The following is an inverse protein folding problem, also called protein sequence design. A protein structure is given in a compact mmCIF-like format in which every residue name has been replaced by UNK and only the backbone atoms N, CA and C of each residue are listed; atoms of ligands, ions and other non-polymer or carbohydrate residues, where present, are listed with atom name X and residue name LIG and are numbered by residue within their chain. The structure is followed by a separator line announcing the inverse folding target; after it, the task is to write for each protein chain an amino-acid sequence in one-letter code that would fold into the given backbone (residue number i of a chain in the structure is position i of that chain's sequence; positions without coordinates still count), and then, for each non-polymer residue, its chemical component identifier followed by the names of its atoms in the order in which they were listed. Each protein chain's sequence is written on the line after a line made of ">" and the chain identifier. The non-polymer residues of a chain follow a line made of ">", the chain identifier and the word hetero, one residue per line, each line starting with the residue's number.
data_IF_296152191146
#
_entry.id   IF_296152191146
#
_cell.length_a   1.000
_cell.length_b   1.000
_cell.length_c   1.000
_cell.angle_alpha   90.00
_cell.angle_beta   90.00
_cell.angle_gamma   90.00
#
_symmetry.space_group_name_H-M   'P 1'
#
loop_
_entity.id
_entity.type
_entity.pdbx_description
1 polymer ?
#
# COMPACT_ATOMS: atom_id res chain seq x y z
N UNK A 1 -24.64 9.90 14.12
CA UNK A 1 -23.87 8.35 13.96
C UNK A 1 -23.14 8.35 15.24
N UNK A 2 -22.98 7.30 16.17
CA UNK A 2 -22.14 7.12 17.74
C UNK A 2 -20.75 6.72 17.05
N UNK A 3 -20.48 7.48 17.17
CA UNK A 3 -18.43 7.31 16.51
C UNK A 3 -18.31 6.35 17.93
N UNK A 4 -17.99 5.00 17.61
CA UNK A 4 -17.57 4.19 18.68
C UNK A 4 -16.00 3.98 19.13
N UNK A 5 -15.41 3.97 20.13
CA UNK A 5 -13.96 4.42 20.40
C UNK A 5 -13.36 2.88 20.35
N UNK A 6 -11.79 3.43 19.66
CA UNK A 6 -11.44 2.34 19.34
C UNK A 6 -10.90 1.06 20.17
N UNK A 7 -11.42 -0.07 20.12
CA UNK A 7 -11.04 -0.96 21.20
C UNK A 7 -9.86 -1.23 21.36
N UNK A 8 -8.83 -1.07 21.03
CA UNK A 8 -7.66 -1.44 20.43
C UNK A 8 -6.94 -0.14 21.51
N UNK A 9 -6.90 1.08 21.79
CA UNK A 9 -6.25 2.14 21.98
C UNK A 9 -6.89 2.95 23.23
N UNK A 10 -8.34 3.04 22.91
CA UNK A 10 -9.52 3.16 23.48
C UNK A 10 -9.07 5.23 23.81
N UNK A 11 -8.41 5.73 22.74
CA UNK A 11 -8.46 7.24 22.80
C UNK A 11 -8.97 8.09 21.60
N UNK A 12 -9.38 7.12 20.48
CA UNK A 12 -9.52 7.67 19.46
C UNK A 12 -10.72 6.86 19.03
N UNK A 13 -11.17 7.41 17.79
CA UNK A 13 -12.09 6.90 17.05
C UNK A 13 -12.26 5.82 16.63
N UNK A 14 -12.74 4.91 16.39
CA UNK A 14 -13.08 3.90 15.27
C UNK A 14 -13.56 4.18 14.09
N UNK A 15 -12.84 3.70 13.02
CA UNK A 15 -13.85 3.54 11.93
C UNK A 15 -15.43 3.58 11.18
N UNK A 16 -15.96 3.51 10.68
CA UNK A 16 -17.11 3.08 10.59
C UNK A 16 -17.33 1.74 9.47
N UNK A 17 -16.27 1.33 9.36
CA UNK A 17 -15.89 -0.37 9.13
C UNK A 17 -14.88 -1.36 10.07
N UNK A 18 -14.98 -0.54 11.01
CA UNK A 18 -13.36 -1.66 11.99
C UNK A 18 -13.93 -1.06 13.33
N UNK A 19 -13.61 -1.92 13.96
CA UNK A 19 -13.64 -1.56 15.70
C UNK A 19 -12.27 -0.33 15.92
N UNK A 20 -11.47 -0.52 15.14
CA UNK A 20 -10.10 0.16 15.48
C UNK A 20 -10.06 1.51 14.74
N UNK A 21 -9.09 2.63 15.19
CA UNK A 21 -8.66 3.73 14.80
C UNK A 21 -7.75 3.00 13.26
N UNK A 22 -7.19 4.58 13.01
CA UNK A 22 -6.23 4.35 11.48
C UNK A 22 -5.14 4.36 11.76
N UNK A 23 -4.78 4.39 12.92
CA UNK A 23 -3.31 4.11 13.72
C UNK A 23 -3.46 2.80 14.29
N UNK A 24 -4.06 2.64 14.80
CA UNK A 24 -3.94 0.53 15.18
C UNK A 24 -4.38 0.08 14.05
N UNK A 25 -4.96 0.10 12.84
CA UNK A 25 -5.06 -0.40 11.61
C UNK A 25 -3.99 -0.52 10.91
N UNK A 26 -3.31 0.67 11.02
CA UNK A 26 -2.08 1.00 10.00
C UNK A 26 -0.87 0.11 10.83
N UNK A 27 -1.04 -0.14 12.10
CA UNK A 27 0.30 -0.93 12.81
C UNK A 27 0.12 -2.28 12.43
N UNK A 28 -1.59 -2.81 12.82
CA UNK A 28 -2.13 -3.95 12.14
C UNK A 28 -1.38 -4.85 10.96
N UNK A 29 -1.52 -3.89 9.78
CA UNK A 29 -1.25 -4.35 8.52
C UNK A 29 0.56 -4.19 8.31
N UNK A 30 0.97 -2.93 9.21
CA UNK A 30 2.40 -2.82 9.23
C UNK A 30 3.18 -4.61 9.42
N UNK A 31 2.86 -4.85 10.44
CA UNK A 31 2.76 -6.59 10.82
C UNK A 31 2.90 -7.82 9.57
N UNK A 32 2.03 -7.49 8.44
CA UNK A 32 1.29 -8.29 7.38
C UNK A 32 2.06 -7.97 6.17
N UNK A 33 2.79 -6.60 5.93
CA UNK A 33 3.03 -6.36 4.80
C UNK A 33 4.88 -7.02 5.26
N UNK A 34 5.02 -8.11 4.40
CA UNK A 34 6.63 -8.59 4.66
C UNK A 34 7.24 -7.46 3.89
N UNK A 35 8.15 -7.38 4.70
CA UNK A 35 9.26 -6.23 4.69
C UNK A 35 9.66 -6.18 3.19
N UNK A 36 9.80 -5.73 2.65
CA UNK A 36 10.35 -6.20 1.36
C UNK A 36 11.82 -4.94 1.19
N UNK A 37 12.69 -5.64 2.07
CA UNK A 37 13.94 -5.54 2.19
C UNK A 37 14.83 -6.26 1.30
N UNK A 38 14.13 -6.73 0.21
CA UNK A 38 14.75 -8.10 -0.79
C UNK A 38 13.97 -7.75 -1.69
N UNK A 39 13.27 -6.56 -2.38
CA UNK A 39 13.37 -6.47 -3.70
C UNK A 39 14.87 -6.26 -4.45
N UNK A 40 15.25 -7.84 -4.72
CA UNK A 40 16.14 -7.85 -5.88
C UNK A 40 16.68 -6.64 -6.45
N UNK A 41 17.45 -6.13 -6.81
CA UNK A 41 17.58 -5.11 -7.71
C UNK A 41 17.05 -6.05 -9.20
N UNK A 42 16.20 -5.69 -9.46
CA UNK A 42 15.63 -6.07 -10.95
C UNK A 42 16.87 -5.50 -11.97
N UNK A 43 17.80 -6.01 -12.34
CA UNK A 43 18.74 -6.03 -13.19
C UNK A 43 19.19 -4.34 -13.21
N UNK A 44 21.06 -4.16 -13.32
CA UNK A 44 21.55 -3.10 -12.99
C UNK A 44 21.28 -2.70 -14.60
N UNK A 45 20.71 -2.88 -15.95
CA UNK A 45 20.57 -2.50 -17.05
C UNK A 45 19.31 -2.85 -17.82
N UNK A 46 18.67 -1.13 -17.21
CA UNK A 46 17.54 -0.28 -17.41
C UNK A 46 18.41 0.64 -18.36
N UNK A 47 19.14 0.37 -19.44
CA UNK A 47 19.85 1.26 -20.25
C UNK A 47 18.14 2.39 -20.55
N UNK A 48 18.33 3.48 -19.94
CA UNK A 48 17.34 4.45 -20.74
C UNK A 48 18.00 5.01 -21.87
N UNK A 49 16.77 4.27 -22.83
CA UNK A 49 16.70 5.71 -24.03
C UNK A 49 15.48 5.14 -24.94
N UNK A 50 14.65 6.37 -24.44
CA UNK A 50 13.18 6.16 -25.46
C UNK A 50 13.53 6.19 -27.45
N UNK A 51 12.43 5.01 -27.83
CA UNK A 51 11.92 5.58 -29.24
C UNK A 51 10.93 4.92 -28.80
N UNK A 52 9.32 5.09 -29.02
CA UNK A 52 8.58 4.76 -29.24
C UNK A 52 8.28 4.46 -31.05
N UNK A 53 7.99 2.78 -31.30
CA UNK A 53 7.98 2.77 -32.20
C UNK A 53 6.57 2.05 -32.29
N UNK A 54 5.97 3.43 -32.69
CA UNK A 54 4.12 3.21 -33.18
C UNK A 54 3.52 1.87 -33.93
N UNK A 55 2.83 1.21 -33.47
CA UNK A 55 2.73 -0.09 -34.36
C UNK A 55 1.88 0.36 -35.21
N UNK A 56 2.41 0.18 -36.57
CA UNK A 56 1.80 0.24 -38.06
C UNK A 56 0.31 -0.82 -37.88
N UNK A 57 -0.80 -0.24 -37.72
CA UNK A 57 -1.98 -1.49 -38.06
C UNK A 57 -2.00 -1.42 -39.13
N UNK A 58 -2.17 -2.81 -39.71
CA UNK A 58 -2.24 -3.62 -40.64
C UNK A 58 -3.93 -3.52 -40.99
N UNK A 59 -4.14 -3.12 -41.80
CA UNK A 59 -5.92 -2.93 -42.49
C UNK A 59 -5.95 -3.60 -44.03
#
# INVERSE_FOLDING_TARGET
>A
MKNEICNRCRKNESLSQTDLCKDCLREKFKKLIPSIDRIRPIHPNFSRFSSTEDPKGVA
#
